data_IF_751140910471
#
_entry.id   IF_751140910471
#
_cell.length_a   1.000
_cell.length_b   1.000
_cell.length_c   1.000
_cell.angle_alpha   90.00
_cell.angle_beta   90.00
_cell.angle_gamma   90.00
#
_symmetry.space_group_name_H-M   'P 1'
#
loop_
_entity.id
_entity.type
_entity.pdbx_description
1 polymer ?
#
# COMPACT_ATOMS: atom_id res chain seq x y z
N UNK A 1 -2.99 -3.78 2.36
CA UNK A 1 -4.57 -3.77 1.81
C UNK A 1 -5.26 -3.82 3.00
N UNK A 2 -5.99 -4.71 3.66
CA UNK A 2 -6.89 -4.92 4.06
C UNK A 2 -7.43 -3.99 5.31
N UNK A 3 -6.56 -3.15 5.82
CA UNK A 3 -6.73 -2.08 6.84
C UNK A 3 -7.13 -0.87 6.14
N UNK A 4 -6.70 -0.48 4.67
CA UNK A 4 -7.47 -0.04 4.18
C UNK A 4 -8.60 -0.34 3.13
N UNK A 5 -9.03 -1.18 3.21
CA UNK A 5 -9.67 -1.75 2.17
C UNK A 5 -11.13 -2.16 3.26
N UNK A 6 -11.21 -3.08 3.91
CA UNK A 6 -12.04 -3.93 4.35
C UNK A 6 -11.73 -4.97 3.31
N UNK A 7 -10.91 -5.16 2.87
CA UNK A 7 -11.21 -6.81 2.19
C UNK A 7 -9.63 -7.53 2.34
N UNK A 8 -8.90 -9.04 2.23
CA UNK A 8 -7.83 -9.50 1.85
C UNK A 8 -7.66 -9.08 0.06
N UNK A 9 -6.26 -8.80 0.00
CA UNK A 9 -6.10 -8.70 -1.86
C UNK A 9 -6.40 -10.28 -2.56
N UNK A 10 -6.31 -11.06 -2.21
CA UNK A 10 -6.59 -12.32 -2.65
C UNK A 10 -7.54 -13.30 -2.19
N UNK A 11 -8.60 -13.63 -2.88
CA UNK A 11 -9.79 -14.31 -2.40
C UNK A 11 -10.21 -15.43 -3.47
N UNK A 12 -10.32 -16.80 -3.53
CA UNK A 12 -10.97 -17.25 -4.47
C UNK A 12 -12.16 -18.82 -3.61
N UNK A 13 -12.44 -19.04 -4.14
CA UNK A 13 -13.08 -20.32 -3.65
C UNK A 13 -12.60 -21.64 -3.24
N UNK A 14 -11.39 -21.91 -4.33
CA UNK A 14 -10.29 -22.84 -4.16
C UNK A 14 -9.24 -22.38 -4.06
N UNK A 15 -8.64 -23.25 -2.92
CA UNK A 15 -6.82 -23.31 -2.71
C UNK A 15 -6.16 -22.90 -3.32
N UNK A 16 -6.14 -24.04 -4.68
CA UNK A 16 -5.41 -24.02 -5.45
C UNK A 16 -5.70 -22.80 -6.57
N UNK A 17 -6.90 -22.02 -6.87
CA UNK A 17 -6.51 -20.55 -7.85
C UNK A 17 -5.86 -19.99 -6.31
N UNK A 18 -6.58 -19.98 -5.03
CA UNK A 18 -5.89 -18.57 -4.31
C UNK A 18 -4.28 -18.81 -3.98
N UNK A 19 -3.82 -19.69 -4.03
CA UNK A 19 -2.15 -20.08 -4.41
C UNK A 19 -1.55 -19.12 -5.74
N UNK A 20 -2.40 -19.80 -7.16
CA UNK A 20 -1.94 -19.47 -8.20
C UNK A 20 -2.48 -17.76 -8.15
N UNK A 21 -3.17 -17.23 -7.31
CA UNK A 21 -3.40 -15.21 -7.60
C UNK A 21 -2.45 -14.91 -6.58
N UNK A 22 -1.81 -15.30 -4.97
CA UNK A 22 -0.78 -14.92 -4.64
C UNK A 22 0.46 -15.40 -5.65
N UNK A 23 1.07 -15.94 -6.05
CA UNK A 23 2.02 -16.26 -6.87
C UNK A 23 2.36 -15.29 -8.13
N UNK A 24 1.20 -14.99 -8.78
CA UNK A 24 1.44 -14.39 -9.99
C UNK A 24 0.99 -12.44 -8.99
N UNK A 25 0.69 -12.23 -7.92
CA UNK A 25 0.41 -11.58 -7.34
C UNK A 25 -0.86 -10.35 -8.41
N UNK A 26 -2.02 -11.67 -8.26
CA UNK A 26 -3.59 -11.18 -9.42
C UNK A 26 -4.38 -10.36 -8.31
N UNK A 27 -4.18 -9.28 -7.92
CA UNK A 27 -5.25 -8.69 -6.93
C UNK A 27 -5.79 -7.45 -7.53
N UNK A 28 -6.86 -6.82 -7.53
CA UNK A 28 -7.29 -5.62 -8.01
C UNK A 28 -6.81 -4.38 -6.55
N UNK A 29 -6.08 -3.32 -7.73
CA UNK A 29 -5.55 -2.07 -6.95
C UNK A 29 -6.76 -1.36 -6.67
N UNK A 30 -7.38 -0.88 -5.35
CA UNK A 30 -8.51 -0.29 -5.33
C UNK A 30 -8.01 1.35 -5.83
N UNK A 31 -8.60 2.06 -6.72
CA UNK A 31 -8.54 3.69 -7.20
C UNK A 31 -8.45 4.77 -6.33
N UNK A 32 -9.79 4.57 -5.06
CA UNK A 32 -9.71 4.97 -4.35
C UNK A 32 -8.90 5.37 -3.21
N UNK A 33 -7.84 4.83 -3.07
CA UNK A 33 -6.71 5.02 -2.05
C UNK A 33 -5.77 5.87 -2.56
N UNK A 34 -4.72 6.60 -1.84
CA UNK A 34 -4.17 7.61 -2.36
C UNK A 34 -2.86 7.04 -3.35
N UNK A 35 -2.17 7.65 -3.69
CA UNK A 35 -1.20 7.23 -5.20
C UNK A 35 -0.02 6.68 -3.56
N UNK A 36 0.51 7.10 -2.73
CA UNK A 36 0.95 6.25 -2.39
C UNK A 36 0.80 5.34 -1.52
N UNK A 37 -0.40 4.99 -1.27
CA UNK A 37 -1.15 4.04 -0.82
C UNK A 37 -1.12 2.62 -1.45
N UNK A 38 -1.27 3.49 -3.09
CA UNK A 38 -1.53 2.17 -4.07
C UNK A 38 0.19 1.92 -4.86
N UNK A 39 0.89 2.84 -4.63
CA UNK A 39 2.44 2.13 -4.32
C UNK A 39 2.84 1.64 -3.66
N UNK A 40 2.89 1.50 -2.59
CA UNK A 40 3.02 0.89 -1.30
C UNK A 40 2.31 -0.59 -1.63
N UNK A 41 1.20 -0.99 -1.36
CA UNK A 41 0.87 -1.88 -1.67
C UNK A 41 1.51 -2.94 -3.23
N UNK A 42 1.45 -1.95 -4.22
CA UNK A 42 2.29 -2.77 -5.45
C UNK A 42 3.67 -3.35 -4.75
N UNK A 43 4.52 -2.83 -4.11
CA UNK A 43 5.93 -2.49 -3.94
C UNK A 43 5.66 -4.14 -3.05
N UNK A 44 5.09 -4.26 -1.71
CA UNK A 44 5.05 -4.84 -0.48
C UNK A 44 4.34 -6.42 -1.57
N UNK A 45 3.28 -6.28 -2.29
CA UNK A 45 2.73 -7.47 -3.11
C UNK A 45 3.42 -8.27 -4.22
N UNK A 46 4.89 -7.55 -4.49
CA UNK A 46 5.08 -8.07 -5.31
C UNK A 46 5.32 -9.31 -5.86
N UNK A 47 5.21 -10.19 -7.33
CA UNK A 47 5.17 -11.50 -6.75
C UNK A 47 6.99 -11.76 -7.16
N UNK A 48 7.93 -11.29 -7.17
CA UNK A 48 9.26 -11.57 -7.19
C UNK A 48 9.48 -10.89 -5.67
N UNK A 49 10.29 -11.87 -4.77
CA UNK A 49 10.44 -11.57 -3.40
C UNK A 49 11.55 -10.35 -3.82
N UNK A 50 12.81 -10.22 -4.89
CA UNK A 50 13.74 -9.63 -4.66
C UNK A 50 13.19 -8.31 -5.24
N UNK A 51 12.28 -7.71 -5.67
CA UNK A 51 11.43 -7.11 -5.98
C UNK A 51 10.83 -5.63 -5.14
N UNK A 52 10.29 -7.07 -3.86
CA UNK A 52 10.00 -6.04 -2.04
C UNK A 52 11.02 -5.39 -2.09
N UNK A 53 9.95 -4.21 -1.68
CA UNK A 53 11.55 -2.87 -0.85
C UNK A 53 11.50 -3.56 0.88
N UNK A 54 12.71 -3.02 0.85
CA UNK A 54 13.21 -3.58 2.24
C UNK A 54 12.43 -2.62 3.25
N UNK A 55 12.54 -3.31 4.99
CA UNK A 55 12.15 -2.33 5.60
C UNK A 55 12.59 -1.00 5.84
N UNK A 56 13.38 -0.73 5.73
CA UNK A 56 14.31 1.00 5.20
C UNK A 56 13.05 1.70 4.43
N UNK A 57 13.23 0.87 3.37
CA UNK A 57 12.44 1.83 2.46
C UNK A 57 11.36 1.51 2.13
N UNK A 58 9.87 0.62 3.05
CA UNK A 58 9.04 1.12 3.55
C UNK A 58 8.69 2.26 4.51
N UNK A 59 9.98 2.33 5.55
CA UNK A 59 9.38 3.52 6.28
C UNK A 59 9.88 4.50 5.70
N UNK A 60 10.88 4.72 4.87
CA UNK A 60 11.22 5.94 4.20
C UNK A 60 9.85 5.99 2.79
N UNK A 61 9.29 5.13 2.70
CA UNK A 61 8.11 5.90 1.71
C UNK A 61 6.82 6.86 2.20
N UNK A 62 6.36 7.21 0.55
CA UNK A 62 5.19 8.75 0.63
C UNK A 62 4.12 8.32 1.80
N UNK A 63 4.04 7.18 1.52
CA UNK A 63 2.97 7.07 2.89
C UNK A 63 3.21 7.21 4.06
N UNK A 64 4.44 6.62 4.27
CA UNK A 64 4.58 6.82 6.12
C UNK A 64 5.17 8.28 6.32
N UNK A 65 6.01 9.04 5.39
CA UNK A 65 6.71 10.50 5.42
C UNK A 65 5.68 11.55 4.97
N UNK A 66 4.74 11.42 4.43
CA UNK A 66 3.97 12.33 3.92
C UNK A 66 3.74 13.34 4.85
N UNK A 67 4.27 14.31 6.12
CA UNK A 67 3.90 15.21 6.77
C UNK A 67 2.49 15.99 6.06
N UNK A 68 1.69 15.63 6.85
CA UNK A 68 0.09 16.44 6.73
C UNK A 68 0.87 17.67 6.83
N UNK A 69 1.28 19.04 5.92
CA UNK A 69 1.26 20.24 6.82
C UNK A 69 0.71 20.55 7.55
N UNK A 70 1.31 20.92 8.72
CA UNK A 70 0.74 21.54 9.98
C UNK A 70 1.14 22.83 9.15
N UNK A 71 0.38 23.73 8.38
CA UNK A 71 -0.45 24.75 8.67
C UNK A 71 -0.53 25.44 9.73
N UNK A 72 0.46 25.53 10.88
CA UNK A 72 0.51 26.52 12.00
C UNK A 72 0.85 27.48 11.20
N UNK A 73 -0.52 28.08 10.75
CA UNK A 73 -0.47 29.63 10.66
C UNK A 73 -0.62 30.43 11.99
N UNK A 74 0.56 30.71 12.53
CA UNK A 74 0.68 31.61 13.33
C UNK A 74 0.09 32.76 12.35
N UNK A 75 -0.97 33.46 12.32
CA UNK A 75 -1.38 34.80 12.36
C UNK A 75 -0.43 35.66 13.45
N UNK A 76 0.40 36.53 13.44
CA UNK A 76 0.51 37.73 13.86
C UNK A 76 -0.04 38.27 14.00
N UNK A 77 -0.96 38.82 14.64
CA UNK A 77 -1.95 39.82 15.18
C UNK A 77 -1.86 39.93 16.48
N UNK A 78 -1.12 41.45 16.44
CA UNK A 78 -1.23 42.50 16.89
C UNK A 78 -1.47 42.20 18.15
#
# INVERSE_FOLDING_TARGET
>A
YTALTGSPPFEAAHRQELYQRIRAAQYLLPRHLSPHAQALIAGLLAPEPAARPSLQDVLDHGFFTQVRGWQGAHSPHG
#
